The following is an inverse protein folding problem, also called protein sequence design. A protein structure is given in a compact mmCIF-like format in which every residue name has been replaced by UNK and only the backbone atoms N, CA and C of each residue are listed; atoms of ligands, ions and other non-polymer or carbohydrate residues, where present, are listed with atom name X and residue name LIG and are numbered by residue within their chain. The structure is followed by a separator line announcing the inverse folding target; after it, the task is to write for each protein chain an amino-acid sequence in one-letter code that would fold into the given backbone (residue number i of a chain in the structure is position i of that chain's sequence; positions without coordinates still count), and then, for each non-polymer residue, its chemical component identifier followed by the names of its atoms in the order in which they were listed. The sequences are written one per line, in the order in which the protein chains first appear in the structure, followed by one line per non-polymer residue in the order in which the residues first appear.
data_IF_208817214257
#
_entry.id   IF_208817214257
#
_cell.length_a   1.000
_cell.length_b   1.000
_cell.length_c   1.000
_cell.angle_alpha   90.00
_cell.angle_beta   90.00
_cell.angle_gamma   90.00
#
_symmetry.space_group_name_H-M   'P 1'
#
loop_
_entity.id
_entity.type
_entity.pdbx_description
1 polymer ?
#
# COMPACT_ATOMS: atom_id res chain seq x y z
N UNK A 1 -20.24 -54.34 35.90
CA UNK A 1 -18.39 -53.37 35.80
C UNK A 1 -18.65 -53.28 34.22
N UNK A 2 -19.06 -51.89 33.79
CA UNK A 2 -18.68 -52.01 32.66
C UNK A 2 -18.48 -50.57 32.34
N UNK A 3 -17.00 -50.38 31.98
CA UNK A 3 -16.14 -49.32 31.53
C UNK A 3 -16.73 -49.08 30.07
N UNK A 4 -16.68 -47.35 30.52
CA UNK A 4 -17.02 -46.68 29.42
C UNK A 4 -15.67 -45.97 28.83
N UNK A 5 -15.66 -46.72 27.54
CA UNK A 5 -14.16 -45.91 26.45
C UNK A 5 -14.39 -44.62 25.95
N UNK A 6 -14.42 -43.39 26.85
CA UNK A 6 -14.68 -42.06 26.14
C UNK A 6 -13.11 -42.33 25.56
N UNK A 7 -13.41 -42.35 23.79
CA UNK A 7 -12.00 -41.55 22.92
C UNK A 7 -12.78 -40.22 22.49
N UNK A 8 -11.73 -38.81 23.17
CA UNK A 8 -11.68 -37.85 23.25
C UNK A 8 -10.93 -37.69 22.03
N UNK A 9 -11.89 -37.24 20.90
CA UNK A 9 -11.17 -36.78 18.99
C UNK A 9 -11.09 -35.53 19.51
N UNK A 10 -9.96 -35.22 19.93
CA UNK A 10 -9.55 -33.73 19.80
C UNK A 10 -9.30 -33.20 18.33
N UNK A 11 -10.63 -32.24 17.88
CA UNK A 11 -10.36 -32.00 16.66
C UNK A 11 -9.28 -30.67 16.90
N UNK A 12 -8.14 -30.97 15.92
CA UNK A 12 -7.61 -30.07 16.04
C UNK A 12 -8.05 -28.63 14.55
N UNK A 13 -8.58 -27.60 15.39
CA UNK A 13 -9.25 -26.63 14.63
C UNK A 13 -8.01 -26.34 14.04
N UNK A 14 -7.38 -26.42 12.60
CA UNK A 14 -6.43 -25.34 12.10
C UNK A 14 -7.32 -24.08 12.06
N UNK A 15 -6.89 -23.39 13.01
CA UNK A 15 -7.44 -22.08 12.46
C UNK A 15 -6.79 -21.24 11.09
N UNK A 16 -7.78 -21.51 10.32
CA UNK A 16 -7.40 -20.42 9.26
C UNK A 16 -6.90 -19.38 9.45
N UNK A 17 -5.40 -18.72 9.76
CA UNK A 17 -5.19 -17.32 9.59
C UNK A 17 -5.88 -16.44 8.38
N UNK A 18 -6.64 -15.64 8.85
CA UNK A 18 -7.55 -14.89 8.26
C UNK A 18 -7.03 -13.86 7.29
N UNK A 19 -5.22 -13.28 7.47
CA UNK A 19 -4.46 -13.03 6.41
C UNK A 19 -3.90 -13.31 5.50
N UNK A 20 -4.82 -13.89 4.79
CA UNK A 20 -3.85 -14.04 3.62
C UNK A 20 -3.59 -13.17 2.31
N UNK A 21 -2.68 -12.55 3.14
CA UNK A 21 -2.31 -10.85 2.71
C UNK A 21 -2.04 -11.28 0.79
N UNK A 22 -2.37 -12.16 -0.21
CA UNK A 22 -2.53 -12.33 -1.75
C UNK A 22 -2.67 -11.10 -2.36
N UNK A 23 -3.62 -10.07 -1.51
CA UNK A 23 -3.59 -8.98 -2.20
C UNK A 23 -1.87 -8.05 -2.42
N UNK A 24 -1.61 -8.16 -0.99
CA UNK A 24 -0.41 -6.85 -1.10
C UNK A 24 1.01 -7.55 -1.28
N UNK A 25 1.05 -8.97 -2.36
CA UNK A 25 1.68 -9.54 -3.23
C UNK A 25 1.57 -8.94 -4.49
N UNK A 26 0.76 -8.03 -4.84
CA UNK A 26 0.59 -7.40 -6.20
C UNK A 26 1.02 -5.95 -5.79
N UNK A 27 1.69 -4.93 -7.19
CA UNK A 27 1.36 -3.55 -6.61
C UNK A 27 0.33 -2.81 -6.63
N UNK A 28 -0.56 -3.42 -7.42
CA UNK A 28 -1.99 -2.79 -7.43
C UNK A 28 -2.81 -3.00 -5.76
N UNK A 29 -2.64 -4.17 -5.21
CA UNK A 29 -3.23 -4.58 -3.66
C UNK A 29 -2.55 -4.17 -2.83
N UNK A 30 -1.24 -3.59 -3.13
CA UNK A 30 -0.71 -2.84 -2.18
C UNK A 30 -1.21 -1.61 -2.05
N UNK A 31 -1.22 -0.89 -2.99
CA UNK A 31 -1.94 0.82 -3.28
C UNK A 31 -3.23 0.89 -2.72
N UNK A 32 -4.29 -0.22 -3.07
CA UNK A 32 -5.22 -0.70 -1.97
C UNK A 32 -5.48 -0.88 -0.79
N UNK A 33 -4.53 -1.62 -0.22
CA UNK A 33 -4.01 -1.62 1.43
C UNK A 33 -3.81 0.05 1.84
N UNK A 34 -2.54 0.50 1.33
CA UNK A 34 -1.94 1.69 1.52
C UNK A 34 -3.07 3.01 1.63
N UNK A 35 -4.07 2.63 0.26
CA UNK A 35 -5.38 3.86 0.17
C UNK A 35 -6.43 3.22 1.84
N UNK A 36 -6.54 2.42 2.19
CA UNK A 36 -7.46 1.71 3.08
C UNK A 36 -7.08 2.06 4.34
N UNK A 37 -5.81 2.25 4.84
CA UNK A 37 -5.17 2.85 5.71
C UNK A 37 -4.87 4.33 6.01
N UNK A 38 -4.47 4.76 4.66
CA UNK A 38 -4.74 6.82 4.53
C UNK A 38 -6.08 7.37 5.20
N UNK A 39 -7.38 6.48 4.39
CA UNK A 39 -7.81 6.96 4.49
C UNK A 39 -8.42 6.57 6.38
N UNK A 40 -8.28 6.24 6.73
CA UNK A 40 -8.36 6.22 8.36
C UNK A 40 -7.45 7.32 8.86
N UNK A 41 -6.73 7.32 8.35
CA UNK A 41 -5.66 8.66 8.96
C UNK A 41 -4.58 7.56 10.08
N UNK A 42 -4.71 6.52 10.10
CA UNK A 42 -3.82 5.65 10.71
C UNK A 42 -2.24 6.07 10.10
N UNK A 43 -1.26 6.98 10.32
CA UNK A 43 -0.07 7.62 9.66
C UNK A 43 0.54 6.85 10.83
N UNK A 44 0.83 6.22 11.81
CA UNK A 44 1.26 5.43 12.33
C UNK A 44 1.49 3.75 12.37
N UNK A 45 0.56 3.34 11.50
CA UNK A 45 0.24 2.07 11.09
C UNK A 45 0.90 1.67 9.69
N UNK A 46 0.57 2.86 9.19
CA UNK A 46 1.54 3.18 7.63
C UNK A 46 2.83 3.11 7.74
N UNK A 47 3.26 3.88 7.86
CA UNK A 47 4.70 4.03 8.47
C UNK A 47 5.52 2.56 9.06
N UNK A 48 4.46 2.03 9.91
CA UNK A 48 5.56 0.88 10.12
C UNK A 48 5.42 -0.48 9.50
N UNK A 49 4.09 -0.19 8.36
CA UNK A 49 3.88 -1.93 8.04
C UNK A 49 3.95 -1.55 6.25
N UNK A 50 3.76 -0.03 5.56
CA UNK A 50 3.71 0.40 4.46
C UNK A 50 4.90 1.19 3.98
N UNK A 51 6.12 1.77 4.67
CA UNK A 51 7.19 2.31 4.33
C UNK A 51 8.56 1.13 4.77
N UNK A 52 8.70 1.33 2.99
CA UNK A 52 10.19 0.71 2.81
C UNK A 52 11.29 1.18 4.21
N UNK A 53 11.82 0.50 4.30
CA UNK A 53 13.29 0.88 4.92
C UNK A 53 14.05 1.90 4.60
N UNK A 54 14.09 1.79 3.38
CA UNK A 54 15.00 3.28 2.69
C UNK A 54 14.02 4.74 3.07
N UNK A 55 13.00 4.95 3.06
CA UNK A 55 11.73 5.73 3.60
C UNK A 55 11.77 6.28 5.21
N UNK A 56 12.03 4.78 5.89
CA UNK A 56 12.28 4.99 7.25
C UNK A 56 13.85 5.66 7.74
N UNK A 57 14.55 5.08 7.03
CA UNK A 57 15.89 5.99 6.97
C UNK A 57 15.77 7.20 6.76
N UNK A 58 15.21 7.93 6.27
CA UNK A 58 15.39 9.48 5.94
C UNK A 58 14.48 9.85 6.90
N UNK A 59 13.15 8.98 7.45
CA UNK A 59 12.46 10.30 8.27
C UNK A 59 12.25 9.53 8.98
N UNK A 60 12.19 9.86 10.05
CA UNK A 60 11.32 9.29 11.63
C UNK A 60 9.93 9.21 11.49
N UNK A 61 9.60 7.77 12.16
CA UNK A 61 7.96 8.45 12.24
C UNK A 61 7.34 9.26 13.02
N UNK A 62 7.82 9.87 13.87
CA UNK A 62 7.22 11.12 14.85
C UNK A 62 7.10 12.12 13.57
N UNK A 63 8.38 12.98 12.88
CA UNK A 63 8.39 13.42 11.56
C UNK A 63 7.37 13.20 10.81
N UNK A 64 7.29 12.11 9.95
CA UNK A 64 6.13 11.47 8.92
C UNK A 64 4.69 11.44 9.63
N UNK A 65 4.28 11.05 11.05
CA UNK A 65 3.09 11.60 11.32
C UNK A 65 2.55 12.77 11.17
N UNK A 66 3.40 13.55 11.74
CA UNK A 66 3.54 14.93 11.78
C UNK A 66 3.13 15.48 10.47
N UNK A 67 4.31 15.04 9.39
CA UNK A 67 4.20 15.64 8.09
C UNK A 67 2.63 15.03 7.47
N UNK A 68 1.80 13.88 7.74
CA UNK A 68 0.78 13.77 7.15
C UNK A 68 -0.25 14.50 7.49
N UNK A 69 -0.10 14.85 8.74
CA UNK A 69 -1.43 15.16 9.46
C UNK A 69 -1.58 17.43 8.45
N UNK A 70 -0.51 17.60 7.72
CA UNK A 70 -0.23 18.76 6.89
C UNK A 70 -1.24 19.00 5.55
N UNK A 71 -0.74 19.92 5.37
CA UNK A 71 -1.38 20.57 3.70
C UNK A 71 -0.85 19.42 3.09
N UNK A 72 0.73 19.52 2.88
CA UNK A 72 1.12 18.10 1.69
C UNK A 72 1.17 16.91 2.36
N UNK A 73 0.72 16.62 3.12
CA UNK A 73 0.10 14.89 3.58
C UNK A 73 -1.29 14.44 3.19
N UNK A 74 -2.00 16.21 3.48
CA UNK A 74 -3.68 15.94 2.89
C UNK A 74 -3.30 15.97 0.90
N UNK A 75 -2.23 15.97 0.46
CA UNK A 75 -1.94 16.36 -1.02
C UNK A 75 -1.38 14.68 -1.44
N UNK A 76 -1.02 14.44 -0.67
CA UNK A 76 -0.15 12.60 -0.31
C UNK A 76 -1.47 11.86 -0.57
N UNK A 77 -2.32 11.76 0.63
CA UNK A 77 -3.66 11.05 0.67
C UNK A 77 -4.64 11.21 -0.56
N UNK A 78 -4.74 12.40 -1.07
CA UNK A 78 -5.36 12.61 -2.62
C UNK A 78 -4.96 11.54 -3.93
N UNK A 79 -3.45 11.67 -3.39
CA UNK A 79 -2.37 10.88 -4.56
C UNK A 79 -2.99 9.39 -4.41
N UNK A 80 -3.01 9.01 -3.49
CA UNK A 80 -2.97 7.58 -2.90
C UNK A 80 -4.76 6.93 -3.75
N UNK A 81 -5.78 7.76 -3.30
CA UNK A 81 -7.11 8.00 -3.77
C UNK A 81 -6.96 7.67 -5.00
N UNK A 82 -6.55 9.07 -5.83
CA UNK A 82 -6.68 9.36 -7.70
C UNK A 82 -5.91 7.87 -7.82
N UNK A 83 -4.77 7.26 -7.63
CA UNK A 83 -4.30 6.33 -8.58
C UNK A 83 -4.74 4.95 -8.13
N UNK A 84 -5.34 4.62 -6.54
CA UNK A 84 -6.67 3.77 -6.78
C UNK A 84 -7.56 3.88 -7.32
N UNK A 85 -8.30 5.29 -7.92
CA UNK A 85 -9.57 5.16 -8.23
C UNK A 85 -9.37 5.28 -10.29
N UNK A 86 -8.22 5.29 -10.60
CA UNK A 86 -7.68 5.51 -11.94
C UNK A 86 -7.16 3.93 -12.18
N UNK A 87 -6.38 2.95 -11.18
CA UNK A 87 -6.65 1.68 -11.48
C UNK A 87 -8.09 0.78 -11.81
N UNK A 88 -9.00 1.25 -10.65
CA UNK A 88 -10.04 0.46 -10.81
C UNK A 88 -10.79 0.87 -12.08
N UNK A 89 -11.01 2.18 -11.97
CA UNK A 89 -11.71 2.55 -13.80
C UNK A 89 -11.42 2.48 -14.78
N UNK A 90 -9.98 1.75 -14.91
CA UNK A 90 -8.90 1.87 -15.96
C UNK A 90 -9.16 3.03 -16.95
N UNK A 91 -9.32 4.54 -15.91
CA UNK A 91 -9.41 5.50 -16.35
C UNK A 91 -7.97 6.23 -17.01
N UNK A 92 -7.86 6.52 -18.15
CA UNK A 92 -6.55 7.22 -18.51
C UNK A 92 -5.67 6.29 -19.63
N UNK A 93 -5.27 6.90 -20.73
CA UNK A 93 -4.38 6.61 -21.58
C UNK A 93 -2.96 6.43 -21.17
N UNK A 94 -2.75 7.71 -20.09
CA UNK A 94 -1.49 7.33 -19.47
C UNK A 94 -1.41 6.45 -18.15
N UNK A 95 -2.45 5.68 -18.06
CA UNK A 95 -2.06 4.59 -16.75
C UNK A 95 -1.18 3.44 -17.48
N UNK A 96 0.04 4.18 -17.22
CA UNK A 96 1.42 3.55 -16.90
C UNK A 96 1.35 2.85 -15.51
N UNK A 97 0.71 1.80 -15.13
CA UNK A 97 0.63 0.72 -14.16
C UNK A 97 1.79 0.15 -14.58
N UNK A 98 2.60 0.75 -14.00
CA UNK A 98 4.73 0.17 -14.14
C UNK A 98 5.15 0.18 -15.14
N UNK A 99 6.22 0.92 -15.25
CA UNK A 99 7.88 0.82 -15.90
C UNK A 99 8.24 -0.32 -14.84
N UNK A 100 7.95 -1.87 -15.42
CA UNK A 100 8.46 -2.81 -14.68
C UNK A 100 10.43 -2.11 -14.97
N UNK A 101 10.63 -1.88 -13.85
CA UNK A 101 11.90 -1.77 -13.54
C UNK A 101 13.50 -2.81 -14.10
N UNK A 102 14.16 -2.42 -14.76
CA UNK A 102 15.27 -3.66 -15.31
C UNK A 102 15.86 -4.31 -14.37
N UNK A 103 15.30 -4.11 -12.73
CA UNK A 103 15.64 -4.97 -11.62
C UNK A 103 14.54 -5.44 -11.48
N UNK A 104 14.71 -7.02 -11.03
CA UNK A 104 13.48 -7.65 -10.13
C UNK A 104 13.49 -6.56 -9.27
N UNK A 105 12.22 -6.66 -8.57
CA UNK A 105 11.47 -6.39 -7.46
C UNK A 105 11.09 -4.98 -6.68
N UNK A 106 11.65 -4.07 -7.84
CA UNK A 106 11.62 -2.65 -8.31
C UNK A 106 9.95 -2.28 -9.39
N UNK A 107 9.18 -1.54 -8.73
CA UNK A 107 8.70 -1.15 -9.81
C UNK A 107 7.94 0.61 -9.76
N UNK A 108 8.39 1.20 -10.40
CA UNK A 108 7.94 2.79 -10.32
C UNK A 108 6.26 2.86 -10.97
N UNK A 109 5.44 3.72 -10.52
CA UNK A 109 4.06 3.86 -10.53
C UNK A 109 4.07 5.14 -10.83
N UNK A 110 4.39 5.83 -11.86
CA UNK A 110 4.14 7.05 -12.73
C UNK A 110 2.47 7.49 -12.91
N UNK A 111 2.01 7.52 -11.77
CA UNK A 111 0.30 7.95 -12.34
C UNK A 111 -0.28 8.96 -11.65
N UNK A 112 -0.87 10.26 -12.37
CA UNK A 112 -1.45 10.89 -13.04
C UNK A 112 -1.55 11.92 -13.55
N UNK A 113 -1.71 12.29 -15.19
CA UNK A 113 -1.99 14.15 -15.23
C UNK A 113 -3.14 14.54 -15.05
N UNK A 114 -3.38 14.83 -13.81
CA UNK A 114 -4.55 15.11 -13.13
C UNK A 114 -5.06 16.31 -13.98
N UNK A 115 -6.01 16.19 -14.72
CA UNK A 115 -7.23 16.99 -15.75
C UNK A 115 -7.51 18.12 -14.12
N UNK A 116 -7.98 17.50 -12.81
CA UNK A 116 -8.75 18.33 -11.90
C UNK A 116 -7.31 19.67 -11.25
N UNK A 117 -6.63 19.60 -11.77
CA UNK A 117 -5.42 20.75 -11.04
C UNK A 117 -4.95 21.53 -12.18
N UNK A 118 -5.65 22.60 -12.93
CA UNK A 118 -5.07 23.16 -14.13
C UNK A 118 -4.51 24.11 -13.55
N UNK A 119 -3.73 24.71 -12.86
CA UNK A 119 -2.06 25.15 -12.40
C UNK A 119 -0.92 24.35 -12.80
N UNK A 120 -0.70 22.69 -13.65
CA UNK A 120 -0.36 21.82 -13.46
C UNK A 120 0.06 21.12 -14.36
N UNK A 121 -0.92 21.41 -15.75
CA UNK A 121 -1.16 20.60 -16.85
C UNK A 121 0.18 20.03 -17.48
N UNK A 122 0.42 18.78 -17.37
CA UNK A 122 1.51 17.63 -17.72
C UNK A 122 2.49 17.41 -16.65
N UNK A 123 2.17 17.72 -15.66
CA UNK A 123 2.84 17.21 -14.30
C UNK A 123 2.08 15.89 -13.64
N UNK A 124 3.45 15.07 -13.90
CA UNK A 124 2.69 13.90 -12.97
C UNK A 124 3.12 13.40 -11.87
N UNK A 125 2.58 13.04 -10.91
CA UNK A 125 2.69 12.75 -9.62
C UNK A 125 3.46 11.26 -9.33
N UNK A 126 4.38 10.84 -8.75
CA UNK A 126 5.02 9.49 -8.54
C UNK A 126 4.66 9.19 -7.07
N UNK A 127 4.70 7.25 -7.16
CA UNK A 127 4.52 6.56 -6.37
C UNK A 127 5.46 5.39 -6.27
N UNK A 128 6.58 5.75 -6.17
CA UNK A 128 7.72 4.29 -6.64
C UNK A 128 7.40 3.60 -4.93
N UNK A 129 7.14 2.26 -5.48
CA UNK A 129 7.04 0.66 -5.16
C UNK A 129 8.16 0.21 -5.11
N UNK A 130 8.53 -0.99 -3.99
CA UNK A 130 9.80 -1.87 -3.56
C UNK A 130 9.30 -3.07 -2.73
N UNK A 131 9.63 -4.51 -3.33
CA UNK A 131 9.33 -5.64 -2.53
C UNK A 131 10.51 -5.42 -1.03
N UNK A 132 10.28 -5.48 0.02
CA UNK A 132 10.88 -5.91 1.12
C UNK A 132 10.06 -6.80 2.16
N UNK A 133 10.42 -7.94 2.42
CA UNK A 133 9.98 -9.39 3.06
C UNK A 133 8.65 -9.92 2.53
N UNK A 134 8.56 -9.62 1.07
CA UNK A 134 7.81 -10.28 0.01
C UNK A 134 6.69 -9.57 0.09
N UNK A 135 6.75 -8.12 0.42
CA UNK A 135 5.66 -7.17 0.38
C UNK A 135 5.71 -5.74 -0.48
N UNK A 136 5.16 -5.48 -1.45
CA UNK A 136 5.26 -3.91 -1.71
C UNK A 136 5.44 -2.76 -0.71
N UNK A 137 6.30 -1.78 -0.85
CA UNK A 137 6.42 -0.90 -0.33
C UNK A 137 6.39 0.13 -0.18
N UNK A 138 5.86 1.22 0.09
CA UNK A 138 6.40 2.86 -0.86
C UNK A 138 7.71 2.91 -0.22
N UNK A 139 8.38 3.56 -1.48
CA UNK A 139 10.04 3.70 -1.38
C UNK A 139 10.48 5.59 -1.48
N UNK A 140 9.32 6.15 -2.57
CA UNK A 140 9.12 7.82 -2.41
C UNK A 140 7.97 7.87 -2.69
N UNK A 141 7.21 9.41 -2.87
CA UNK A 141 6.40 9.98 -3.32
C UNK A 141 6.35 11.47 -3.51
N UNK A 142 5.84 12.25 -3.99
CA UNK A 142 6.17 13.57 -4.60
C UNK A 142 4.75 14.50 -3.78
#
# INVERSE_FOLDING_TARGET
MTSFSFVAAMLVAFAADPTNNAATHTPVGAVEAMNAILIKQDFAAFYDNHCHQHLRGQIDKKRFVDYMKSEAGAAIIKLFADVHAAITQKAGEDVLIARKSDKPDKYEFCLVQVESLPARKGQQWHLELQIEDDQWKLVDTD
#
